data_IF_363829384850
#
_entry.id   IF_363829384850
#
_cell.length_a   1.000
_cell.length_b   1.000
_cell.length_c   1.000
_cell.angle_alpha   90.00
_cell.angle_beta   90.00
_cell.angle_gamma   90.00
#
_symmetry.space_group_name_H-M   'P 1'
#
loop_
_entity.id
_entity.type
_entity.pdbx_description
1 polymer ?
#
# COMPACT_ATOMS: atom_id res chain seq x y z
N UNK A 1 -26.75 9.40 37.28
CA UNK A 1 -26.60 9.32 35.62
C UNK A 1 -26.43 10.71 35.58
N UNK A 2 -24.77 10.22 35.12
CA UNK A 2 -23.82 11.21 33.96
C UNK A 2 -22.89 10.49 34.04
N UNK A 3 -22.90 10.10 32.60
CA UNK A 3 -21.43 9.00 32.00
C UNK A 3 -20.63 9.91 31.24
N UNK A 4 -19.63 10.66 32.43
CA UNK A 4 -17.93 10.92 31.80
C UNK A 4 -17.25 9.61 31.15
N UNK A 5 -17.72 9.58 29.72
CA UNK A 5 -16.28 8.96 28.90
C UNK A 5 -15.09 9.72 28.90
N UNK A 6 -14.62 9.22 29.15
CA UNK A 6 -12.96 9.81 29.13
C UNK A 6 -12.39 9.00 27.70
N UNK A 7 -12.67 9.63 26.87
CA UNK A 7 -11.91 8.91 25.60
C UNK A 7 -9.73 9.45 25.72
N UNK A 8 -9.58 8.77 26.29
CA UNK A 8 -8.45 8.98 26.19
C UNK A 8 -7.60 8.67 24.69
N UNK A 9 -7.37 10.04 24.24
CA UNK A 9 -7.08 11.02 22.67
C UNK A 9 -5.35 10.79 22.51
N UNK A 10 -4.27 9.51 22.02
CA UNK A 10 -3.01 9.36 22.49
C UNK A 10 -3.12 8.27 21.76
N UNK A 11 -2.63 9.00 20.30
CA UNK A 11 -1.68 8.56 19.21
C UNK A 11 -1.90 8.90 18.29
N UNK A 12 -0.75 8.98 17.34
CA UNK A 12 -0.48 9.93 16.08
C UNK A 12 -0.81 11.65 16.03
N UNK A 13 -0.16 12.32 15.92
CA UNK A 13 1.17 12.32 15.18
C UNK A 13 2.86 12.92 16.06
N UNK A 14 3.82 12.02 16.35
CA UNK A 14 5.33 13.35 16.83
C UNK A 14 6.07 12.53 15.10
N UNK A 15 6.67 13.74 14.70
CA UNK A 15 7.74 13.51 13.61
C UNK A 15 8.84 12.46 13.66
N UNK A 16 9.05 12.78 14.84
CA UNK A 16 10.13 11.82 15.15
C UNK A 16 9.97 10.15 15.21
N UNK A 17 8.36 9.61 15.61
CA UNK A 17 7.66 8.31 15.18
C UNK A 17 7.16 8.11 13.67
N UNK A 18 7.59 9.35 12.90
CA UNK A 18 7.04 8.79 11.63
C UNK A 18 8.82 8.86 10.59
N UNK A 19 9.48 9.27 11.40
CA UNK A 19 10.76 8.95 10.72
C UNK A 19 11.72 8.10 11.56
N UNK A 20 11.66 7.38 12.81
CA UNK A 20 11.65 6.24 13.20
C UNK A 20 10.91 4.96 11.99
N UNK A 21 9.64 4.68 12.05
CA UNK A 21 9.25 4.16 11.08
C UNK A 21 9.60 4.14 9.65
N UNK A 22 9.68 5.39 8.59
CA UNK A 22 10.71 5.49 7.95
C UNK A 22 11.84 5.36 7.57
N UNK A 23 12.77 5.00 8.77
CA UNK A 23 13.94 4.74 9.07
C UNK A 23 14.12 2.88 8.90
N UNK A 24 12.83 2.63 9.61
CA UNK A 24 12.63 1.03 9.82
C UNK A 24 12.20 0.41 8.25
N UNK A 25 10.97 1.52 8.14
CA UNK A 25 10.87 0.63 6.43
C UNK A 25 11.86 1.03 5.07
N UNK A 26 12.74 2.13 5.66
CA UNK A 26 14.00 1.83 4.35
C UNK A 26 14.71 1.22 4.88
N UNK A 27 14.88 0.42 5.80
CA UNK A 27 15.75 -0.32 6.58
C UNK A 27 15.09 -1.95 5.86
N UNK A 28 13.99 -2.09 5.46
CA UNK A 28 13.15 -3.55 4.97
C UNK A 28 13.71 -3.36 3.50
N UNK A 29 13.55 -1.68 3.01
CA UNK A 29 13.27 -1.39 1.44
C UNK A 29 14.82 -1.95 0.93
N UNK A 30 15.52 -1.40 1.64
CA UNK A 30 17.58 -1.66 1.38
C UNK A 30 17.26 -3.30 1.14
N UNK A 31 17.01 -4.15 1.70
CA UNK A 31 17.00 -5.67 1.14
C UNK A 31 16.44 -5.88 0.40
N UNK A 32 14.94 -5.66 0.11
CA UNK A 32 14.63 -5.94 -1.09
C UNK A 32 14.94 -5.63 -2.32
N UNK A 33 14.99 -4.20 -2.48
CA UNK A 33 15.94 -3.38 -3.48
C UNK A 33 17.34 -4.56 -4.02
N UNK A 34 17.97 -4.18 -2.72
CA UNK A 34 19.53 -5.43 -2.95
C UNK A 34 18.98 -6.99 -3.73
N UNK A 35 17.67 -7.54 -3.11
CA UNK A 35 17.52 -8.74 -3.36
C UNK A 35 16.81 -8.81 -4.81
N UNK A 36 16.17 -7.52 -5.28
CA UNK A 36 15.40 -7.18 -6.75
C UNK A 36 16.80 -7.22 -7.81
N UNK A 37 17.97 -7.32 -7.35
CA UNK A 37 19.15 -6.49 -8.24
C UNK A 37 18.58 -5.19 -9.36
N UNK A 38 17.43 -4.42 -8.73
CA UNK A 38 16.88 -3.15 -9.44
C UNK A 38 18.60 -2.30 -9.88
N UNK A 39 18.15 -1.69 -10.80
CA UNK A 39 18.58 -0.02 -10.92
C UNK A 39 18.14 0.87 -10.46
N UNK A 40 18.33 1.81 -10.00
CA UNK A 40 17.51 2.95 -9.46
C UNK A 40 17.20 3.80 -10.60
N UNK A 41 15.71 4.05 -10.40
CA UNK A 41 15.29 4.88 -11.37
C UNK A 41 16.64 6.51 -11.75
N UNK A 42 16.26 6.75 -13.19
CA UNK A 42 18.21 7.36 -13.70
C UNK A 42 17.80 8.79 -12.77
N UNK A 43 18.89 8.81 -11.86
CA UNK A 43 18.47 10.58 -11.15
C UNK A 43 18.15 11.12 -9.93
N UNK A 44 18.37 11.63 -9.17
CA UNK A 44 17.55 12.11 -7.94
C UNK A 44 16.22 12.47 -8.39
N UNK A 45 16.05 13.12 -9.22
CA UNK A 45 14.91 13.60 -9.45
C UNK A 45 13.45 12.92 -10.30
N UNK A 46 14.15 11.56 -10.65
CA UNK A 46 12.76 10.60 -11.04
C UNK A 46 12.82 10.05 -10.28
N UNK A 47 13.39 9.86 -8.92
CA UNK A 47 13.21 9.16 -7.64
C UNK A 47 12.23 9.86 -6.85
N UNK A 48 12.36 11.58 -6.38
CA UNK A 48 11.45 12.21 -6.02
C UNK A 48 10.04 12.49 -6.61
N UNK A 49 10.19 12.19 -8.38
CA UNK A 49 8.60 12.43 -9.23
C UNK A 49 7.59 11.06 -8.37
N UNK A 50 8.75 9.86 -7.71
CA UNK A 50 7.91 8.90 -7.92
C UNK A 50 7.33 9.09 -5.92
N UNK A 51 8.40 9.52 -5.31
CA UNK A 51 7.83 9.90 -4.28
C UNK A 51 6.21 10.66 -3.84
N UNK A 52 6.66 11.66 -4.76
CA UNK A 52 5.61 12.62 -4.96
C UNK A 52 4.24 11.97 -5.09
N UNK A 53 4.41 11.43 -6.30
CA UNK A 53 3.18 10.19 -6.77
C UNK A 53 2.53 9.59 -5.94
N UNK A 54 3.74 8.91 -4.98
CA UNK A 54 3.26 7.94 -4.07
C UNK A 54 2.29 8.91 -2.69
N UNK A 55 3.17 9.91 -2.44
CA UNK A 55 2.25 10.46 -1.29
C UNK A 55 0.74 11.01 -2.16
N UNK A 56 1.02 11.40 -3.39
CA UNK A 56 -0.47 12.17 -3.95
C UNK A 56 -1.39 10.93 -4.29
N UNK A 57 -0.54 9.67 -4.27
CA UNK A 57 -1.84 8.34 -4.24
C UNK A 57 -2.16 7.91 -2.25
N UNK A 58 -1.74 8.28 -1.94
CA UNK A 58 -1.98 8.30 -0.18
C UNK A 58 -3.05 9.04 -0.11
N UNK A 59 -2.80 9.84 -0.39
CA UNK A 59 -3.60 11.59 -0.10
C UNK A 59 -5.11 10.87 -1.16
N UNK A 60 -4.96 10.36 -2.27
CA UNK A 60 -6.31 10.03 -2.91
C UNK A 60 -7.01 9.03 -2.38
N UNK A 61 -5.96 8.06 -1.50
CA UNK A 61 -7.18 6.86 -0.61
C UNK A 61 -7.74 7.39 0.61
N UNK A 62 -7.30 8.64 0.71
CA UNK A 62 -7.73 9.08 2.47
C UNK A 62 -8.58 9.83 2.59
N UNK A 63 -10.11 9.20 2.87
CA UNK A 63 -11.45 9.71 2.97
C UNK A 63 -11.27 10.97 4.49
N UNK A 64 -10.23 10.56 5.44
CA UNK A 64 -10.84 11.63 6.76
C UNK A 64 -10.40 12.80 6.58
N UNK A 65 -9.12 13.46 5.70
CA UNK A 65 -9.04 14.63 5.65
C UNK A 65 -9.95 15.37 4.17
N UNK A 66 -10.87 14.67 3.60
CA UNK A 66 -11.64 15.38 2.64
C UNK A 66 -12.85 15.19 3.59
N UNK A 67 -13.25 14.68 4.65
CA UNK A 67 -15.16 14.67 5.17
C UNK A 67 -14.57 15.64 6.21
N UNK A 68 -13.37 16.17 7.14
CA UNK A 68 -13.35 16.72 7.84
C UNK A 68 -13.71 18.46 7.55
N UNK A 69 -14.66 18.84 8.37
CA UNK A 69 -15.04 20.11 8.51
C UNK A 69 -13.73 21.43 8.16
N UNK A 70 -14.29 22.51 7.44
CA UNK A 70 -12.84 23.17 7.11
C UNK A 70 -12.22 23.63 7.85
N UNK A 71 -12.97 24.70 9.18
CA UNK A 71 -12.39 24.89 10.70
C UNK A 71 -11.48 23.92 10.70
N UNK A 72 -11.65 22.87 11.09
CA UNK A 72 -11.00 21.46 11.30
C UNK A 72 -9.69 21.07 10.86
N UNK A 73 -9.99 20.97 9.52
CA UNK A 73 -8.32 20.91 8.70
C UNK A 73 -7.79 22.02 8.44
N UNK A 74 -8.03 23.41 8.29
CA UNK A 74 -7.54 24.88 8.91
C UNK A 74 -6.46 24.51 9.33
N UNK A 75 -6.87 23.98 11.19
CA UNK A 75 -6.44 24.21 11.80
C UNK A 75 -5.55 22.99 11.97
N UNK A 76 -5.73 21.64 11.67
CA UNK A 76 -4.82 20.66 11.36
C UNK A 76 -3.62 20.83 10.44
N UNK A 77 -3.43 21.63 9.60
CA UNK A 77 -2.75 21.75 8.41
C UNK A 77 -1.86 22.72 8.89
N UNK A 78 -2.25 23.47 9.70
CA UNK A 78 -1.74 25.03 10.26
C UNK A 78 -0.01 24.79 9.73
N UNK A 79 0.17 25.54 9.65
CA UNK A 79 2.13 25.66 9.42
C UNK A 79 2.67 24.32 8.24
N UNK A 80 2.01 23.89 7.43
CA UNK A 80 2.41 22.82 6.77
C UNK A 80 2.00 23.07 5.26
N UNK A 81 1.92 24.76 5.35
CA UNK A 81 1.43 25.31 3.84
C UNK A 81 2.45 24.92 2.58
N UNK A 82 3.90 24.67 2.63
CA UNK A 82 4.59 24.34 1.87
C UNK A 82 5.35 23.00 1.40
N UNK A 83 3.98 21.89 2.42
CA UNK A 83 4.45 20.58 2.48
C UNK A 83 3.31 19.73 1.11
N UNK A 84 3.93 19.11 0.52
CA UNK A 84 3.56 18.47 -0.90
C UNK A 84 1.76 18.02 -0.78
N UNK A 85 1.58 17.45 0.61
CA UNK A 85 0.63 16.41 0.98
C UNK A 85 -0.13 17.53 1.44
N UNK A 86 -0.57 18.99 1.97
CA UNK A 86 -0.72 20.16 2.22
C UNK A 86 -1.51 20.26 0.82
N UNK A 87 -0.81 20.30 -0.40
CA UNK A 87 -1.14 21.03 -1.55
C UNK A 87 -2.72 19.94 -2.12
N UNK A 88 -2.01 18.61 -1.68
CA UNK A 88 -2.59 17.57 -2.37
C UNK A 88 -4.30 17.38 -1.88
N UNK A 89 -4.21 17.37 -0.28
CA UNK A 89 -5.47 17.30 0.29
C UNK A 89 -6.35 18.82 -0.16
N UNK A 90 -5.85 19.97 -0.26
CA UNK A 90 -6.62 21.32 -0.74
C UNK A 90 -7.08 20.89 -2.08
N UNK A 91 -6.20 20.30 -2.82
CA UNK A 91 -6.35 19.94 -4.59
C UNK A 91 -7.71 19.12 -4.23
N UNK A 92 -7.86 17.78 -3.81
CA UNK A 92 -8.51 16.82 -3.36
C UNK A 92 -9.99 17.76 -2.63
N UNK A 93 -9.53 18.30 -1.92
CA UNK A 93 -10.62 18.86 -1.65
C UNK A 93 -12.08 19.94 -2.42
N UNK A 94 -10.93 20.32 -2.95
CA UNK A 94 -11.06 21.56 -3.74
C UNK A 94 -11.86 21.31 -5.07
N UNK A 95 -11.47 19.99 -5.60
CA UNK A 95 -11.90 19.59 -6.72
C UNK A 95 -13.03 18.16 -6.93
N UNK A 96 -13.03 17.58 -5.29
CA UNK A 96 -13.67 16.29 -4.66
C UNK A 96 -13.00 14.90 -5.18
N UNK A 97 -13.06 14.28 -4.07
CA UNK A 97 -12.16 12.93 -4.16
C UNK A 97 -11.92 11.86 -5.21
N UNK A 98 -13.25 12.02 -6.06
CA UNK A 98 -13.44 11.16 -6.95
C UNK A 98 -12.37 11.79 -8.31
N UNK A 99 -12.65 12.95 -8.57
CA UNK A 99 -11.85 13.73 -9.56
C UNK A 99 -10.46 13.68 -9.34
N UNK A 100 -10.07 13.78 -7.71
CA UNK A 100 -8.59 13.45 -7.72
C UNK A 100 -7.98 12.48 -7.81
N UNK A 101 -9.04 11.33 -7.58
CA UNK A 101 -8.68 9.93 -7.97
C UNK A 101 -8.34 9.54 -9.20
N UNK A 102 -8.89 9.84 -10.12
CA UNK A 102 -9.21 9.75 -10.96
C UNK A 102 -8.00 10.68 -11.84
N UNK A 103 -7.12 11.63 -11.27
CA UNK A 103 -5.79 12.55 -11.43
C UNK A 103 -4.98 10.96 -11.52
N UNK A 104 -4.58 10.34 -9.81
CA UNK A 104 -3.70 9.57 -9.64
C UNK A 104 -4.34 8.62 -10.75
N UNK A 105 -5.47 8.22 -11.12
CA UNK A 105 -5.01 6.77 -11.99
C UNK A 105 -4.89 7.26 -13.16
N UNK A 106 -4.87 8.56 -13.87
CA UNK A 106 -4.02 8.86 -14.64
C UNK A 106 -3.01 8.56 -15.08
N UNK A 107 -2.26 9.71 -13.72
CA UNK A 107 -0.92 9.53 -13.74
C UNK A 107 0.00 8.04 -13.40
N UNK A 108 -0.97 7.13 -12.77
CA UNK A 108 -0.54 5.60 -13.33
C UNK A 108 -0.45 5.00 -14.24
N UNK A 109 -1.12 5.34 -14.95
CA UNK A 109 -1.26 4.70 -16.75
C UNK A 109 -0.64 4.96 -17.00
N UNK A 110 0.38 6.07 -17.50
CA UNK A 110 1.73 6.52 -18.13
C UNK A 110 3.04 5.16 -17.49
N UNK A 111 3.21 5.58 -16.44
CA UNK A 111 3.90 4.70 -16.18
C UNK A 111 4.29 3.50 -16.29
N UNK A 112 5.89 3.04 -16.12
CA UNK A 112 6.42 2.15 -16.31
C UNK A 112 6.21 0.40 -15.28
N UNK A 113 6.37 -0.52 -15.84
CA UNK A 113 6.15 -1.61 -14.37
C UNK A 113 7.25 -1.57 -13.57
N UNK A 114 8.50 -1.16 -13.92
CA UNK A 114 9.45 -0.78 -12.89
C UNK A 114 9.51 0.61 -12.60
N UNK A 115 8.76 1.70 -12.68
CA UNK A 115 7.83 3.09 -12.10
C UNK A 115 6.78 2.60 -10.93
N UNK A 116 5.95 1.84 -11.54
CA UNK A 116 5.20 1.07 -10.32
C UNK A 116 5.84 0.67 -9.58
N UNK A 117 6.76 -0.52 -9.55
CA UNK A 117 7.24 -1.14 -8.81
C UNK A 117 8.29 -0.58 -7.88
N UNK A 118 8.52 0.71 -7.97
CA UNK A 118 9.23 1.66 -7.43
C UNK A 118 8.43 2.53 -6.34
N UNK A 119 6.85 3.08 -6.68
CA UNK A 119 5.76 3.14 -5.58
C UNK A 119 5.71 2.18 -4.72
N UNK A 120 5.33 1.10 -5.12
CA UNK A 120 5.05 -0.03 -4.01
C UNK A 120 5.93 0.18 -3.16
N UNK A 121 7.54 0.10 -3.37
CA UNK A 121 8.56 -0.09 -2.48
C UNK A 121 8.85 1.62 -1.44
N UNK A 122 8.09 2.50 -2.07
CA UNK A 122 7.86 3.51 -1.12
C UNK A 122 6.65 3.57 -0.94
N UNK A 123 5.94 2.40 -0.67
CA UNK A 123 4.45 2.44 -0.31
C UNK A 123 4.68 2.40 1.46
N UNK A 124 4.20 3.47 1.92
CA UNK A 124 3.58 3.17 3.40
C UNK A 124 2.31 2.60 3.56
N UNK A 125 2.71 1.13 4.25
CA UNK A 125 1.75 0.20 4.21
C UNK A 125 0.34 0.68 5.39
N UNK A 126 0.86 1.20 6.17
CA UNK A 126 0.00 2.38 7.14
C UNK A 126 -0.68 3.09 6.45
N UNK A 127 -0.74 3.26 5.00
CA UNK A 127 -1.79 4.60 4.33
C UNK A 127 -2.92 3.69 3.53
N UNK A 128 -3.11 2.75 3.88
CA UNK A 128 -4.12 2.07 3.44
C UNK A 128 -4.09 1.48 1.85
N UNK A 129 -4.76 0.89 1.40
CA UNK A 129 -4.83 -0.19 0.30
C UNK A 129 -5.12 0.39 -1.46
N UNK A 130 -6.05 1.53 -0.98
CA UNK A 130 -6.36 1.86 -2.45
C UNK A 130 -5.36 1.97 -3.36
N UNK A 131 -3.77 3.19 -3.29
CA UNK A 131 -3.24 3.14 -3.73
C UNK A 131 -2.39 1.66 -4.79
N UNK A 132 -2.15 0.50 -4.04
CA UNK A 132 -1.91 -0.08 -4.27
C UNK A 132 -2.94 -1.19 -5.10
N UNK A 133 -4.45 -0.95 -5.13
CA UNK A 133 -5.29 -1.42 -5.70
C UNK A 133 -5.61 -0.68 -6.68
N UNK A 134 -5.26 0.15 -6.79
CA UNK A 134 -5.08 0.94 -8.54
C UNK A 134 -3.76 0.49 -9.09
N UNK A 135 -2.72 0.36 -8.49
CA UNK A 135 -1.49 -0.31 -9.32
C UNK A 135 -1.81 -2.09 -9.48
N UNK A 136 -2.57 -2.85 -9.24
CA UNK A 136 -3.07 -4.13 -9.55
C UNK A 136 -3.71 -3.84 -10.59
N UNK A 137 -4.41 -2.74 -10.20
CA UNK A 137 -5.19 -2.69 -12.29
C UNK A 137 -4.66 -2.20 -13.20
N UNK A 138 -3.38 -1.62 -13.51
CA UNK A 138 -2.39 -1.41 -14.10
C UNK A 138 -2.22 -2.52 -15.25
N UNK A 139 -2.33 -2.56 -16.45
CA UNK A 139 -1.55 -3.37 -17.52
C UNK A 139 -0.10 -3.85 -17.29
N UNK A 140 0.12 -2.86 -17.12
CA UNK A 140 1.56 -2.92 -17.17
C UNK A 140 2.72 -3.37 -15.77
N UNK A 141 1.68 -3.28 -14.52
CA UNK A 141 1.65 -3.99 -13.17
C UNK A 141 2.39 -5.72 -12.92
N UNK A 142 3.34 -5.35 -12.71
CA UNK A 142 4.57 -6.92 -12.95
C UNK A 142 4.02 -7.75 -12.00
N UNK A 143 4.29 -8.98 -11.99
CA UNK A 143 3.73 -10.19 -10.89
C UNK A 143 5.15 -9.92 -10.06
N UNK A 144 6.25 -9.57 -9.71
CA UNK A 144 6.95 -9.13 -9.06
C UNK A 144 6.79 -7.84 -7.88
N UNK A 145 6.03 -6.82 -8.30
CA UNK A 145 5.02 -6.04 -8.16
C UNK A 145 4.07 -6.57 -7.34
N UNK A 146 3.14 -7.19 -8.00
CA UNK A 146 1.85 -8.14 -6.78
C UNK A 146 2.48 -9.00 -5.76
N UNK A 147 3.46 -9.34 -5.54
CA UNK A 147 3.94 -10.63 -4.99
C UNK A 147 4.72 -9.31 -3.47
N UNK A 148 5.51 -8.62 -4.21
CA UNK A 148 5.76 -7.79 -2.83
C UNK A 148 4.31 -7.24 -2.23
N UNK A 149 3.40 -6.50 -3.04
CA UNK A 149 1.95 -5.75 -2.47
C UNK A 149 1.33 -7.58 -1.09
N UNK A 150 1.52 -8.41 -1.91
CA UNK A 150 0.83 -9.30 -1.75
C UNK A 150 1.39 -9.91 -0.15
N UNK A 151 2.70 -10.08 -0.17
CA UNK A 151 3.48 -10.56 0.89
C UNK A 151 3.22 -9.50 2.35
N UNK A 152 3.30 -8.20 1.69
CA UNK A 152 3.76 -6.95 2.66
C UNK A 152 1.75 -6.99 3.25
N UNK A 153 0.75 -7.42 3.06
CA UNK A 153 0.08 -7.41 3.09
C UNK A 153 -0.82 -8.72 4.18
N UNK A 154 0.23 -9.15 4.18
CA UNK A 154 -0.05 -10.32 5.78
C UNK A 154 -1.12 -11.27 5.32
N UNK A 155 -1.02 -12.33 3.77
CA UNK A 155 -1.90 -12.85 3.44
C UNK A 155 -2.10 -14.07 4.80
N UNK A 156 -1.28 -14.52 5.53
CA UNK A 156 -1.52 -15.50 6.23
C UNK A 156 -2.41 -15.46 7.52
N UNK A 157 -2.61 -14.28 8.09
CA UNK A 157 -3.82 -13.55 8.76
C UNK A 157 -4.71 -13.97 8.46
N UNK A 158 -5.24 -13.59 7.10
CA UNK A 158 -6.61 -14.15 6.36
C UNK A 158 -6.51 -15.62 6.30
N UNK A 159 -6.01 -16.17 5.90
CA UNK A 159 -5.60 -17.57 6.16
C UNK A 159 -6.38 -18.33 7.42
N UNK A 160 -5.46 -17.70 8.29
CA UNK A 160 -5.22 -18.21 9.75
C UNK A 160 -7.33 -17.98 10.06
N UNK A 161 -7.56 -17.15 9.78
CA UNK A 161 -9.07 -16.47 10.25
C UNK A 161 -10.40 -17.11 9.00
N UNK A 162 -9.88 -17.30 8.15
CA UNK A 162 -10.86 -17.29 6.72
C UNK A 162 -10.85 -18.78 6.10
N UNK A 163 -9.44 -19.63 5.97
CA UNK A 163 -8.96 -20.18 5.42
C UNK A 163 -8.88 -20.01 3.78
N UNK A 164 -9.61 -19.06 3.28
CA UNK A 164 -9.35 -18.69 1.94
C UNK A 164 -9.35 -17.39 1.63
N UNK A 165 -9.29 -16.44 0.74
CA UNK A 165 -9.57 -15.24 0.37
C UNK A 165 -10.83 -15.19 -0.11
N UNK A 166 -11.44 -15.81 -0.37
CA UNK A 166 -12.96 -15.75 -0.78
C UNK A 166 -13.96 -15.43 0.38
N UNK A 167 -13.69 -16.12 0.99
CA UNK A 167 -14.27 -16.50 2.56
C UNK A 167 -14.06 -14.87 3.16
N UNK A 168 -12.88 -14.72 3.18
CA UNK A 168 -12.76 -13.54 3.50
C UNK A 168 -12.81 -12.24 3.07
N UNK A 169 -13.43 -12.29 1.78
CA UNK A 169 -13.81 -11.02 0.94
C UNK A 169 -15.16 -11.30 1.37
N UNK A 170 -16.12 -12.22 1.83
CA UNK A 170 -18.11 -11.61 2.33
C UNK A 170 -18.04 -11.43 3.64
N UNK A 171 -16.82 -11.43 4.58
CA UNK A 171 -17.00 -10.45 5.86
C UNK A 171 -16.69 -9.25 5.14
N UNK A 172 -17.68 -8.21 4.76
CA UNK A 172 -18.10 -6.64 4.52
C UNK A 172 -17.59 -5.68 6.11
N UNK A 173 -17.58 -6.53 6.95
CA UNK A 173 -17.64 -6.07 8.31
C UNK A 173 -16.45 -6.16 9.12
N UNK A 174 -15.29 -6.51 8.61
CA UNK A 174 -13.66 -6.83 8.77
C UNK A 174 -13.33 -5.66 8.24
N UNK A 175 -12.47 -5.37 9.23
CA UNK A 175 -11.77 -3.79 9.39
C UNK A 175 -10.20 -4.12 8.03
N UNK A 176 -10.32 -5.58 8.07
CA UNK A 176 -9.29 -5.98 7.05
C UNK A 176 -10.32 -6.33 5.63
N UNK A 177 -11.37 -6.11 5.58
CA UNK A 177 -12.28 -6.65 3.77
C UNK A 177 -11.25 -6.22 3.13
N UNK A 178 -10.67 -4.44 2.99
CA UNK A 178 -10.64 -4.11 1.78
C UNK A 178 -9.26 -4.66 1.50
N UNK A 179 -8.48 -5.02 2.31
CA UNK A 179 -6.75 -6.24 2.08
C UNK A 179 -7.32 -7.12 1.61
N UNK A 180 -8.51 -8.02 1.93
CA UNK A 180 -8.81 -9.11 1.52
C UNK A 180 -9.01 -9.42 0.09
N UNK A 181 -9.98 -7.77 -0.45
CA UNK A 181 -10.44 -7.76 -1.66
C UNK A 181 -9.27 -7.45 -2.63
N UNK A 182 -8.04 -6.76 -2.17
CA UNK A 182 -7.07 -6.49 -2.88
C UNK A 182 -6.12 -7.91 -3.07
N UNK A 183 -5.94 -8.45 -2.07
CA UNK A 183 -5.26 -9.79 -2.16
C UNK A 183 -6.02 -11.03 -3.01
N UNK A 184 -6.86 -11.02 -2.49
CA UNK A 184 -8.08 -12.07 -3.27
C UNK A 184 -7.63 -11.79 -5.37
N UNK A 185 -7.70 -10.15 -5.53
CA UNK A 185 -7.42 -9.86 -6.78
C UNK A 185 -6.13 -11.02 -7.36
N UNK A 186 -5.34 -9.82 -6.55
CA UNK A 186 -3.58 -10.67 -6.46
C UNK A 186 -4.04 -11.91 -7.30
N UNK A 187 -4.19 -13.05 -6.45
CA UNK A 187 -4.35 -14.39 -6.54
C UNK A 187 -5.26 -14.39 -7.82
N UNK A 188 -6.44 -14.13 -8.69
CA UNK A 188 -7.32 -14.20 -9.61
C UNK A 188 -5.88 -13.61 -10.85
N UNK A 189 -5.59 -12.42 -10.44
CA UNK A 189 -4.61 -12.54 -11.68
C UNK A 189 -3.73 -13.19 -12.16
N UNK A 190 -2.78 -13.87 -10.67
CA UNK A 190 -1.81 -14.75 -10.75
C UNK A 190 -2.06 -16.18 -11.37
N UNK A 191 -3.50 -16.43 -11.10
CA UNK A 191 -4.00 -17.87 -11.61
C UNK A 191 -4.96 -17.83 -13.32
N UNK A 192 -4.56 -16.62 -13.57
CA UNK A 192 -4.72 -16.15 -15.00
C UNK A 192 -3.55 -16.18 -15.96
N UNK A 193 -2.66 -15.61 -15.28
CA UNK A 193 -1.25 -15.34 -15.58
C UNK A 193 -0.92 -14.08 -16.68
N UNK A 194 -1.56 -12.80 -16.47
CA UNK A 194 -2.21 -12.00 -16.61
C UNK A 194 -1.19 -10.71 -16.24
N UNK A 195 -0.20 -11.00 -15.25
CA UNK A 195 0.53 -10.58 -15.32
C UNK A 195 1.81 -10.01 -16.04
N UNK A 196 2.41 -8.61 -15.90
CA UNK A 196 3.51 -8.00 -16.66
C UNK A 196 4.79 -9.48 -16.20
N UNK A 197 5.91 -9.73 -16.86
CA UNK A 197 7.18 -10.43 -16.20
C UNK A 197 8.44 -10.12 -16.75
N UNK A 198 8.76 -8.70 -16.78
CA UNK A 198 9.83 -8.12 -17.26
C UNK A 198 10.99 -8.07 -15.82
N UNK A 199 10.16 -8.16 -14.60
CA UNK A 199 11.10 -8.07 -13.42
C UNK A 199 11.39 -9.33 -12.74
N UNK A 200 12.85 -9.83 -12.02
CA UNK A 200 13.16 -10.68 -11.59
C UNK A 200 11.73 -10.68 -9.97
N UNK A 201 11.92 -12.19 -10.21
CA UNK A 201 10.86 -12.31 -8.69
C UNK A 201 11.69 -12.00 -7.66
N UNK A 202 11.10 -11.01 -7.06
CA UNK A 202 12.08 -10.67 -5.36
C UNK A 202 11.98 -11.63 -4.68
N UNK A 203 13.42 -11.68 -3.75
CA UNK A 203 13.34 -12.14 -2.57
C UNK A 203 12.16 -11.28 -1.47
N UNK A 204 10.76 -12.19 -1.08
CA UNK A 204 9.96 -11.39 -0.05
C UNK A 204 10.06 -11.81 1.10
N UNK A 205 11.09 -12.43 1.42
CA UNK A 205 11.19 -12.92 3.09
C UNK A 205 11.40 -11.99 3.86
N UNK A 206 11.85 -10.44 3.72
CA UNK A 206 11.68 -9.40 4.71
C UNK A 206 9.97 -9.54 5.21
N UNK A 207 9.46 -9.43 4.80
CA UNK A 207 8.14 -9.53 5.44
C UNK A 207 7.41 -10.53 6.29
N UNK A 208 8.55 -11.50 6.43
CA UNK A 208 8.27 -12.95 6.54
C UNK A 208 8.92 -12.96 8.02
N UNK A 209 8.04 -13.23 9.08
CA UNK A 209 8.70 -13.20 10.59
C UNK A 209 9.69 -14.93 10.46
N UNK A 210 8.98 -15.54 9.94
CA UNK A 210 9.28 -17.22 9.71
C UNK A 210 9.17 -17.99 8.55
N UNK A 211 10.04 -19.06 7.99
CA UNK A 211 9.81 -19.55 7.07
C UNK A 211 8.32 -20.01 7.15
N UNK A 212 7.31 -20.14 6.01
CA UNK A 212 5.70 -20.08 6.08
C UNK A 212 6.18 -22.01 5.55
N UNK A 213 5.11 -22.81 6.96
CA UNK A 213 4.85 -24.07 6.57
C UNK A 213 3.94 -24.49 5.59
N UNK A 214 4.15 -24.16 4.26
CA UNK A 214 2.81 -24.88 3.23
C UNK A 214 2.51 -25.92 3.09
N UNK A 215 2.77 -26.72 3.84
CA UNK A 215 2.78 -28.33 4.26
C UNK A 215 1.44 -28.89 4.67
N UNK A 216 1.35 -27.34 5.79
CA UNK A 216 0.25 -27.53 6.44
C UNK A 216 -1.35 -26.23 6.38
N UNK A 217 -2.46 -27.12 7.02
CA UNK A 217 -3.21 -25.46 7.18
C UNK A 217 -2.71 -24.63 7.93
N UNK A 218 -3.24 -22.91 7.67
CA UNK A 218 -4.17 -22.75 6.59
C UNK A 218 -3.57 -22.08 5.37
N UNK A 219 -1.89 -22.36 5.36
CA UNK A 219 -1.31 -22.05 4.48
C UNK A 219 -0.95 -22.86 3.03
N UNK A 220 -1.46 -24.00 3.05
CA UNK A 220 -1.70 -25.03 2.31
C UNK A 220 -2.67 -24.22 1.10
N UNK A 221 -3.67 -23.39 1.34
CA UNK A 221 -4.20 -23.26 0.26
C UNK A 221 -3.75 -21.56 -0.01
N UNK A 222 -2.63 -20.98 -0.12
CA UNK A 222 -2.08 -20.00 -0.53
C UNK A 222 -1.53 -20.54 -1.98
N UNK A 223 -1.90 -20.02 -2.90
CA UNK A 223 -1.58 -20.51 -4.67
C UNK A 223 -0.08 -20.34 -4.18
N UNK A 224 0.90 -22.13 -5.24
CA UNK A 224 1.69 -22.41 -5.16
C UNK A 224 2.55 -20.95 -5.82
N UNK A 225 2.51 -20.35 -6.84
CA UNK A 225 2.90 -19.01 -7.41
C UNK A 225 3.09 -18.07 -6.62
N UNK A 226 2.51 -17.63 -5.26
CA UNK A 226 2.66 -16.65 -4.97
C UNK A 226 3.44 -16.83 -3.20
N UNK A 227 3.83 -18.13 -3.32
CA UNK A 227 4.50 -19.28 -2.24
C UNK A 227 5.91 -18.61 -1.87
N UNK A 228 6.80 -17.84 -1.11
CA UNK A 228 7.83 -17.83 -1.00
C UNK A 228 8.85 -18.95 -0.26
N UNK A 229 9.51 -19.62 -0.96
CA UNK A 229 10.49 -20.58 -0.69
C UNK A 229 11.84 -19.84 -0.34
N UNK A 230 11.86 -19.62 0.75
CA UNK A 230 13.57 -19.36 1.61
C UNK A 230 14.40 -20.38 1.84
#
# INVERSE_FOLDING_TARGET
>A
MKNDISLSFVAFTHPEVLSNRLLQGMQILTKLEKALGLKQPNGSDAEQDILILALKGKCAGDTYYHNMDQSVFDSAMEGNEEEDFYHFYVRQRTIGIQAFKKEVENDLSTLSGCQLHAIVQHHNYDSGIWLLTQIIAQAKCEFATALCIYWANQPGDHYARYKTLDLACEDIHALSHANAVLLNKIEYKTKLGIFAQILPIPDVACFLDRKPDYSVKPLINIPVELRVHL
#
